data_IF_555931991675
#
_entry.id   IF_555931991675
#
_cell.length_a   1.000
_cell.length_b   1.000
_cell.length_c   1.000
_cell.angle_alpha   90.00
_cell.angle_beta   90.00
_cell.angle_gamma   90.00
#
_symmetry.space_group_name_H-M   'P 1'
#
loop_
_entity.id
_entity.type
_entity.pdbx_description
1 polymer ?
#
# COMPACT_ATOMS: atom_id res chain seq x y z
N UNK A 1 -6.53 -0.69 7.32
CA UNK A 1 -5.20 -1.10 6.94
C UNK A 1 -5.71 -0.94 5.18
N UNK A 2 -4.49 -0.35 4.47
CA UNK A 2 -4.85 -0.30 3.36
C UNK A 2 -4.64 -1.42 2.27
N UNK A 3 -4.64 -1.56 1.20
CA UNK A 3 -4.79 -2.65 0.21
C UNK A 3 -4.14 -1.86 -1.01
N UNK A 4 -3.05 -2.43 -1.81
CA UNK A 4 -2.24 -2.66 -3.19
C UNK A 4 -2.96 -3.34 -3.58
N UNK A 5 -3.36 -3.58 -5.07
CA UNK A 5 -4.00 -3.86 -5.78
C UNK A 5 -3.58 -3.53 -7.38
N UNK A 6 -4.05 -4.84 -8.40
CA UNK A 6 -3.18 -3.97 -9.32
C UNK A 6 -3.01 -5.63 -10.45
N UNK A 7 -2.93 -5.09 -11.92
CA UNK A 7 -2.40 -6.66 -12.84
C UNK A 7 -1.28 -5.92 -13.77
N UNK A 8 -0.99 -6.29 -14.31
CA UNK A 8 0.40 -6.44 -16.00
C UNK A 8 0.06 -7.39 -16.89
N UNK A 9 -0.38 -6.60 -17.56
CA UNK A 9 -0.78 -7.37 -19.24
C UNK A 9 0.42 -7.35 -20.13
N UNK A 10 1.12 -7.88 -19.88
CA UNK A 10 2.28 -8.14 -20.64
C UNK A 10 2.76 -8.88 -21.85
N UNK A 11 1.40 -9.45 -22.25
CA UNK A 11 0.99 -9.93 -23.68
C UNK A 11 0.13 -9.01 -24.26
N UNK A 12 -0.41 -7.98 -23.46
CA UNK A 12 -0.93 -6.72 -24.32
C UNK A 12 -2.82 -7.89 -25.50
N UNK A 13 -3.15 -8.87 -24.31
CA UNK A 13 -4.29 -9.82 -25.00
C UNK A 13 -5.02 -9.65 -24.14
N UNK A 14 -5.63 -8.76 -23.15
CA UNK A 14 -6.75 -8.49 -22.39
C UNK A 14 -7.30 -7.14 -23.77
N UNK A 15 -8.63 -6.96 -23.64
CA UNK A 15 -9.37 -5.73 -24.21
C UNK A 15 -9.41 -4.75 -22.97
N UNK A 16 -9.88 -3.49 -23.99
CA UNK A 16 -10.39 -2.67 -22.70
C UNK A 16 -11.40 -2.87 -21.38
N UNK A 17 -12.28 -3.55 -22.26
CA UNK A 17 -13.67 -3.93 -21.60
C UNK A 17 -13.04 -5.15 -20.71
N UNK A 18 -12.08 -5.64 -20.73
CA UNK A 18 -11.51 -6.89 -19.92
C UNK A 18 -10.78 -6.06 -18.50
N UNK A 19 -9.67 -5.59 -19.23
CA UNK A 19 -8.79 -4.67 -18.04
C UNK A 19 -9.34 -3.63 -17.54
N UNK A 20 -11.04 -2.76 -17.49
CA UNK A 20 -11.59 -2.37 -16.94
C UNK A 20 -12.43 -3.09 -16.23
N UNK A 21 -12.70 -3.84 -16.26
CA UNK A 21 -13.50 -5.07 -15.19
C UNK A 21 -12.47 -5.91 -14.56
N UNK A 22 -11.37 -6.40 -14.50
CA UNK A 22 -10.22 -6.64 -13.67
C UNK A 22 -10.22 -5.61 -12.35
N UNK A 23 -9.43 -4.21 -13.41
CA UNK A 23 -9.14 -3.85 -12.06
C UNK A 23 -10.63 -3.13 -10.68
N UNK A 24 -11.60 -3.09 -11.80
CA UNK A 24 -12.98 -2.85 -10.88
C UNK A 24 -13.15 -4.29 -10.21
N UNK A 25 -12.69 -5.37 -10.36
CA UNK A 25 -12.85 -6.19 -9.26
C UNK A 25 -12.15 -6.73 -8.52
N UNK A 26 -10.43 -6.08 -8.70
CA UNK A 26 -9.38 -5.93 -7.55
C UNK A 26 -10.02 -5.04 -6.98
N UNK A 27 -10.43 -3.21 -7.03
CA UNK A 27 -10.58 -2.19 -6.28
C UNK A 27 -11.54 -2.88 -5.18
N UNK A 28 -12.73 -3.18 -6.07
CA UNK A 28 -13.92 -3.46 -5.04
C UNK A 28 -13.76 -4.60 -4.35
N UNK A 29 -12.80 -5.64 -4.50
CA UNK A 29 -12.51 -6.79 -3.43
C UNK A 29 -11.47 -5.93 -2.07
N UNK A 30 -11.25 -5.50 -2.81
CA UNK A 30 -9.65 -4.53 -1.73
C UNK A 30 -10.79 -3.31 -0.66
N UNK A 31 -11.91 -3.50 -0.75
CA UNK A 31 -12.47 -2.53 0.47
C UNK A 31 -12.43 -3.24 1.43
N UNK A 32 -12.51 -4.20 1.34
CA UNK A 32 -12.20 -5.04 3.19
C UNK A 32 -10.94 -4.41 3.87
N UNK A 33 -9.74 -3.51 2.98
CA UNK A 33 -8.94 -3.27 3.83
C UNK A 33 -9.08 -1.15 3.38
N UNK A 34 -9.69 -1.09 3.14
CA UNK A 34 -9.96 0.09 2.90
C UNK A 34 -11.26 0.50 2.35
N UNK A 35 -11.74 1.75 2.98
CA UNK A 35 -13.18 2.46 2.01
C UNK A 35 -13.26 4.05 1.74
N UNK A 36 -11.89 4.61 2.33
CA UNK A 36 -12.07 6.28 2.63
C UNK A 36 -11.34 6.94 1.12
N UNK A 37 -10.79 5.89 0.19
CA UNK A 37 -10.31 6.70 -0.92
C UNK A 37 -9.97 5.65 -1.62
N UNK A 38 -9.71 5.72 -2.86
CA UNK A 38 -9.66 4.67 -4.43
C UNK A 38 -8.61 5.64 -5.15
N UNK A 39 -7.57 5.02 -5.59
CA UNK A 39 -7.08 5.36 -6.48
C UNK A 39 -6.43 4.38 -7.37
N UNK A 40 -5.41 4.63 -8.94
CA UNK A 40 -4.87 3.96 -9.85
C UNK A 40 -3.72 4.58 -10.30
N UNK A 41 -3.12 3.70 -11.07
CA UNK A 41 -2.17 4.88 -11.54
C UNK A 41 -1.64 3.56 -12.96
N UNK A 42 -1.33 4.68 -14.17
CA UNK A 42 -1.43 3.61 -15.31
C UNK A 42 -0.65 4.41 -16.27
N UNK A 43 0.10 3.83 -17.58
CA UNK A 43 0.89 4.99 -18.10
C UNK A 43 -0.04 4.14 -19.62
N UNK A 44 -0.06 5.13 -20.30
CA UNK A 44 -0.74 5.29 -21.69
C UNK A 44 0.42 6.88 -22.54
N UNK A 45 0.24 6.16 -23.86
CA UNK A 45 1.37 6.76 -24.85
C UNK A 45 2.35 6.95 -24.01
N UNK A 46 2.60 8.18 -23.56
CA UNK A 46 3.98 9.11 -22.72
C UNK A 46 3.77 9.40 -22.11
N UNK A 47 2.61 9.53 -21.05
CA UNK A 47 2.30 9.74 -19.91
C UNK A 47 1.95 8.85 -18.89
N UNK A 48 2.20 8.95 -17.49
CA UNK A 48 1.92 8.46 -16.31
C UNK A 48 0.97 9.21 -16.20
N UNK A 49 -0.29 8.28 -16.09
CA UNK A 49 -1.57 9.30 -15.51
C UNK A 49 -1.87 8.27 -14.11
N UNK A 50 -2.46 9.25 -13.52
CA UNK A 50 -3.18 8.95 -11.97
C UNK A 50 -4.85 9.41 -11.70
N UNK A 51 -5.51 8.41 -11.58
CA UNK A 51 -6.68 9.01 -11.06
C UNK A 51 -7.21 8.34 -9.63
N UNK A 52 -7.52 9.35 -8.89
CA UNK A 52 -8.13 9.18 -7.29
C UNK A 52 -8.71 9.98 -6.41
N UNK A 53 -9.87 9.13 -6.11
CA UNK A 53 -10.74 10.03 -5.66
C UNK A 53 -10.96 9.59 -4.05
N UNK A 54 -11.50 10.52 -2.74
CA UNK A 54 -11.91 10.12 -2.05
C UNK A 54 -13.13 9.41 -1.47
N UNK A 55 -13.63 8.27 -2.12
CA UNK A 55 -14.30 7.34 -2.53
C UNK A 55 -13.94 6.15 -2.67
N UNK A 56 -14.90 5.19 -1.73
CA UNK A 56 -14.79 3.94 -1.84
C UNK A 56 -15.02 3.06 -3.13
N UNK A 57 -13.93 1.87 -4.05
CA UNK A 57 -13.92 1.20 -4.95
C UNK A 57 -15.20 1.51 -5.87
N UNK A 58 -16.54 0.93 -5.31
CA UNK A 58 -17.75 0.56 -5.53
C UNK A 58 -18.39 1.97 -6.50
N UNK A 59 -17.83 2.96 -6.33
CA UNK A 59 -18.26 4.71 -6.55
C UNK A 59 -17.12 4.74 -7.73
N UNK A 60 -16.26 4.33 -7.76
CA UNK A 60 -15.20 4.81 -8.83
C UNK A 60 -15.90 3.93 -10.22
N UNK A 61 -15.58 4.72 -11.00
CA UNK A 61 -15.71 4.31 -12.51
C UNK A 61 -14.04 4.43 -13.52
N UNK A 62 -13.45 3.26 -13.52
CA UNK A 62 -12.62 3.49 -14.46
C UNK A 62 -12.43 2.90 -15.74
N UNK A 63 -11.65 3.75 -16.48
CA UNK A 63 -11.63 3.77 -18.09
C UNK A 63 -10.10 3.66 -18.48
N UNK A 64 -9.72 2.63 -18.23
CA UNK A 64 -8.20 2.19 -19.31
C UNK A 64 -8.54 2.00 -20.72
N UNK A 65 -8.03 2.96 -20.86
CA UNK A 65 -7.25 2.15 -22.83
C UNK A 65 -6.85 1.10 -23.01
N UNK A 66 -7.15 0.45 -24.20
CA UNK A 66 -6.65 -0.82 -24.97
C UNK A 66 -5.14 -0.74 -24.54
N UNK A 67 -3.98 -0.08 -24.54
CA UNK A 67 -2.97 -0.32 -24.81
C UNK A 67 -2.38 -0.22 -23.35
N UNK A 68 -2.98 0.03 -22.64
CA UNK A 68 -2.47 0.47 -21.16
C UNK A 68 -2.22 -1.05 -20.82
N UNK A 69 -0.57 -1.40 -20.34
CA UNK A 69 -0.37 -2.83 -19.59
C UNK A 69 -0.08 -2.98 -18.14
N UNK A 70 0.10 -2.04 -18.22
CA UNK A 70 0.10 -1.93 -16.14
C UNK A 70 -0.94 -1.25 -15.28
N UNK A 71 -1.05 -1.29 -14.50
CA UNK A 71 -1.91 -0.51 -13.51
C UNK A 71 -1.80 -1.22 -11.85
N UNK A 72 -1.38 0.02 -11.28
CA UNK A 72 -1.25 -0.32 -9.97
C UNK A 72 -2.48 0.82 -9.49
N UNK A 73 -2.86 -0.18 -7.83
CA UNK A 73 -4.24 0.07 -7.56
C UNK A 73 -3.93 0.55 -6.02
N UNK A 74 -4.60 1.24 -5.39
CA UNK A 74 -4.74 1.06 -3.91
C UNK A 74 -6.19 1.69 -3.34
N UNK A 75 -6.44 0.71 -2.21
CA UNK A 75 -7.75 1.44 -1.54
C UNK A 75 -7.53 1.50 0.10
N UNK A 76 -7.74 3.07 0.71
CA UNK A 76 -7.36 3.68 1.84
C UNK A 76 -7.84 3.19 2.31
N UNK A 77 -7.32 2.98 3.63
CA UNK A 77 -7.83 3.29 5.12
C UNK A 77 -6.84 4.52 5.71
N UNK A 78 -7.63 5.61 6.29
CA UNK A 78 -7.18 6.92 6.63
C UNK A 78 -6.67 6.93 8.16
N UNK A 79 -5.24 6.68 7.67
CA UNK A 79 -4.60 6.65 9.62
C UNK A 79 -3.36 8.32 9.68
N UNK A 80 -3.23 8.78 8.67
CA UNK A 80 -2.55 10.34 8.66
C UNK A 80 -2.73 10.94 7.56
N UNK A 81 -3.31 12.07 8.33
CA UNK A 81 -3.61 13.10 6.74
C UNK A 81 -5.24 13.08 6.71
N UNK A 82 -5.71 13.40 6.07
CA UNK A 82 -7.25 13.77 5.60
C UNK A 82 -7.29 12.92 3.95
N UNK A 83 -8.48 12.02 4.34
CA UNK A 83 -8.74 11.73 2.47
C UNK A 83 -9.14 12.84 2.05
N UNK A 84 -10.40 13.63 2.59
CA UNK A 84 -10.98 14.31 1.64
C UNK A 84 -9.91 15.57 1.08
N UNK A 85 -8.65 15.58 1.58
CA UNK A 85 -7.37 16.09 0.67
C UNK A 85 -7.11 15.69 -0.49
N UNK A 86 -7.07 15.34 -1.59
CA UNK A 86 -7.24 14.35 -2.51
C UNK A 86 -5.45 14.26 -2.70
N UNK A 87 -4.46 15.13 -2.74
CA UNK A 87 -3.34 14.84 -2.40
C UNK A 87 -2.68 13.96 -1.74
N UNK A 88 -3.49 13.95 -0.26
CA UNK A 88 -2.77 12.65 0.28
C UNK A 88 -3.36 11.14 0.25
N UNK A 89 -4.26 10.76 -0.90
CA UNK A 89 -4.08 9.75 -1.31
C UNK A 89 -3.58 9.43 -2.49
N UNK A 90 -3.27 7.88 -2.42
CA UNK A 90 -2.05 7.32 -3.16
C UNK A 90 -3.07 6.78 -4.68
N UNK A 91 -2.26 6.71 -5.65
CA UNK A 91 -0.86 6.83 -5.60
C UNK A 91 -0.65 8.23 -5.68
N UNK A 92 0.83 8.44 -5.16
CA UNK A 92 1.74 9.71 -5.09
C UNK A 92 2.51 9.29 -6.72
N UNK A 93 2.51 10.91 -7.15
CA UNK A 93 3.38 11.01 -8.30
C UNK A 93 4.26 11.49 -7.75
N UNK A 94 5.77 11.10 -8.67
CA UNK A 94 7.11 11.42 -8.09
C UNK A 94 7.89 11.41 -9.53
N UNK A 95 9.47 12.32 -9.51
CA UNK A 95 9.90 12.42 -10.80
C UNK A 95 11.28 12.36 -9.91
N UNK A 96 12.07 11.34 -10.61
CA UNK A 96 13.35 11.03 -10.36
C UNK A 96 14.30 10.92 -11.78
N UNK A 97 15.44 12.23 -12.05
CA UNK A 97 15.74 12.45 -13.30
C UNK A 97 15.13 12.58 -14.40
N UNK A 98 13.93 13.12 -14.20
CA UNK A 98 13.37 13.40 -15.44
C UNK A 98 12.34 12.18 -15.74
N UNK A 99 12.78 11.47 -15.24
CA UNK A 99 11.77 10.00 -15.31
C UNK A 99 10.45 10.48 -14.19
N UNK A 100 9.41 10.08 -14.69
CA UNK A 100 7.64 9.99 -13.89
C UNK A 100 7.61 8.97 -13.37
N UNK A 101 6.81 8.41 -12.44
CA UNK A 101 6.92 7.26 -11.40
C UNK A 101 5.44 7.44 -10.56
N UNK A 102 4.83 6.62 -10.25
CA UNK A 102 3.75 6.23 -9.41
C UNK A 102 4.23 5.86 -8.19
N UNK A 103 3.91 5.80 -6.79
CA UNK A 103 4.08 5.02 -5.55
C UNK A 103 2.74 5.10 -5.24
N UNK A 104 2.48 3.52 -4.51
CA UNK A 104 1.30 3.45 -3.62
C UNK A 104 1.91 2.36 -2.62
N UNK A 105 1.54 2.78 -1.28
CA UNK A 105 2.40 2.47 -0.04
C UNK A 105 0.97 1.93 1.07
N UNK A 106 1.29 0.21 1.46
CA UNK A 106 0.24 0.01 2.67
C UNK A 106 1.54 -0.39 3.82
N UNK A 107 0.91 0.36 4.50
CA UNK A 107 1.54 0.50 6.26
C UNK A 107 1.26 1.81 6.45
N UNK A 108 2.80 1.63 7.55
CA UNK A 108 2.49 3.36 8.43
C UNK A 108 4.44 3.07 8.62
N UNK A 109 4.67 4.43 8.43
CA UNK A 109 6.10 4.42 8.92
C UNK A 109 6.44 5.17 9.90
N UNK A 110 7.19 4.78 11.04
CA UNK A 110 7.39 5.23 12.29
C UNK A 110 8.33 6.37 12.51
N UNK A 111 8.96 6.68 11.32
CA UNK A 111 10.24 7.27 11.07
C UNK A 111 10.41 8.50 10.06
N UNK A 112 8.94 8.99 9.51
CA UNK A 112 8.90 9.63 8.62
C UNK A 112 9.38 11.24 8.78
N UNK A 113 9.00 11.61 9.95
CA UNK A 113 9.63 12.84 10.48
C UNK A 113 11.30 13.29 11.09
N UNK A 114 11.70 12.31 11.11
CA UNK A 114 12.94 11.76 11.27
C UNK A 114 14.00 11.71 9.87
N UNK A 115 13.57 11.02 9.05
CA UNK A 115 14.02 10.71 7.83
C UNK A 115 13.92 12.27 6.66
N UNK A 116 12.56 12.70 7.02
CA UNK A 116 12.75 14.26 6.51
C UNK A 116 13.89 15.44 7.14
N UNK A 117 13.80 15.16 8.05
CA UNK A 117 15.19 15.96 8.94
C UNK A 117 16.25 15.28 8.37
N UNK A 118 17.01 14.37 8.71
CA UNK A 118 18.19 13.63 8.30
C UNK A 118 18.08 14.09 6.81
N UNK A 119 17.36 13.48 5.74
CA UNK A 119 17.78 13.42 4.68
C UNK A 119 17.37 14.95 3.97
N UNK A 120 17.06 16.25 4.60
CA UNK A 120 16.96 17.21 4.04
C UNK A 120 15.79 17.30 2.93
N UNK A 121 14.46 16.75 3.50
CA UNK A 121 13.50 16.14 2.37
C UNK A 121 13.11 17.25 1.67
N UNK A 122 12.21 18.12 0.92
CA UNK A 122 11.60 19.61 0.80
C UNK A 122 10.31 19.02 1.55
N UNK A 123 9.75 20.53 1.67
CA UNK A 123 8.73 20.52 2.23
C UNK A 123 7.55 20.04 1.41
N UNK A 124 6.60 19.34 1.82
CA UNK A 124 5.02 19.01 1.04
C UNK A 124 4.09 19.62 2.13
N UNK A 125 2.67 19.94 1.11
CA UNK A 125 1.57 20.05 1.53
C UNK A 125 1.18 18.70 1.86
N UNK A 126 1.57 17.42 1.11
CA UNK A 126 1.20 16.03 1.47
C UNK A 126 1.26 15.52 2.88
N UNK A 127 0.63 15.46 3.46
CA UNK A 127 0.55 15.00 4.86
C UNK A 127 0.92 13.42 5.29
N UNK A 128 0.62 12.74 4.30
CA UNK A 128 1.20 11.59 4.43
C UNK A 128 2.18 11.05 4.82
N UNK A 129 2.47 10.05 5.69
CA UNK A 129 3.95 9.25 5.99
C UNK A 129 4.27 8.71 4.34
N UNK A 130 3.63 8.09 3.58
CA UNK A 130 4.18 7.39 2.70
C UNK A 130 5.09 8.42 1.40
N UNK A 131 4.48 9.40 1.55
CA UNK A 131 5.04 10.55 0.74
C UNK A 131 6.73 10.51 0.94
N UNK A 132 7.15 10.42 2.17
CA UNK A 132 8.79 10.30 2.67
C UNK A 132 9.05 9.53 1.41
N UNK A 133 8.68 8.51 1.06
CA UNK A 133 9.40 6.83 0.04
C UNK A 133 9.14 7.88 -1.41
N UNK A 134 8.47 8.64 -1.61
CA UNK A 134 8.54 9.25 -3.05
C UNK A 134 9.71 10.26 -2.39
N UNK A 135 9.55 11.15 -1.59
CA UNK A 135 10.72 12.51 -1.92
C UNK A 135 12.17 11.72 -1.51
N UNK A 136 12.15 10.49 -1.26
CA UNK A 136 13.75 9.42 -0.75
C UNK A 136 13.81 9.25 -2.19
N UNK A 137 13.23 8.46 -3.07
CA UNK A 137 13.09 8.05 -4.51
C UNK A 137 13.36 9.42 -5.41
N UNK A 138 12.76 10.56 -5.28
CA UNK A 138 13.40 11.88 -6.14
C UNK A 138 14.45 12.08 -5.90
N UNK A 139 14.84 12.09 -4.84
CA UNK A 139 16.16 12.69 -3.99
C UNK A 139 17.18 11.92 -4.77
N UNK A 140 17.28 10.54 -4.57
CA UNK A 140 18.16 9.15 -5.20
C UNK A 140 18.55 9.24 -6.51
N UNK A 141 17.20 10.19 -7.74
CA UNK A 141 17.72 10.62 -9.20
C UNK A 141 17.34 9.37 -9.97
N UNK A 142 17.01 7.81 -9.23
CA UNK A 142 16.66 6.73 -10.12
C UNK A 142 15.72 5.70 -9.58
N UNK A 143 14.99 5.26 -10.44
CA UNK A 143 14.26 4.43 -9.73
C UNK A 143 14.50 2.76 -10.65
N UNK A 144 15.49 1.92 -9.60
CA UNK A 144 16.10 0.50 -9.73
C UNK A 144 15.94 0.01 -8.65
N UNK A 145 16.92 -1.20 -8.50
CA UNK A 145 16.78 -2.07 -7.81
C UNK A 145 17.57 -1.58 -6.60
N UNK A 146 18.56 -0.90 -6.61
CA UNK A 146 19.92 -0.72 -5.47
C UNK A 146 19.16 0.49 -5.09
N UNK A 147 18.29 1.23 -5.74
CA UNK A 147 17.75 2.34 -5.23
C UNK A 147 16.63 2.18 -4.47
N UNK A 148 15.71 0.78 -4.37
CA UNK A 148 14.07 0.33 -3.73
C UNK A 148 15.70 0.01 -2.65
N UNK A 149 16.25 -0.82 -2.78
CA UNK A 149 17.57 -1.82 -1.53
C UNK A 149 17.34 -0.31 -0.52
N UNK A 150 18.05 0.46 -1.02
CA UNK A 150 18.61 1.71 -0.27
C UNK A 150 17.69 2.53 0.78
N UNK A 151 16.56 2.81 -0.24
CA UNK A 151 15.53 3.26 0.46
C UNK A 151 14.75 2.31 0.93
N UNK A 152 14.32 1.14 0.98
CA UNK A 152 13.77 0.53 2.00
C UNK A 152 14.37 0.52 3.46
N UNK A 153 15.70 0.09 3.32
CA UNK A 153 16.67 -0.18 5.07
C UNK A 153 16.43 1.39 5.23
N UNK A 154 16.25 2.04 4.84
CA UNK A 154 15.98 3.70 5.77
C UNK A 154 14.43 3.45 6.57
N UNK A 155 13.79 2.96 5.87
CA UNK A 155 12.67 3.14 6.47
C UNK A 155 12.41 2.00 7.54
N UNK A 156 11.19 2.74 8.96
CA UNK A 156 11.06 2.08 10.04
C UNK A 156 9.41 1.91 9.95
N UNK A 157 9.44 0.96 10.41
CA UNK A 157 7.60 0.49 10.64
C UNK A 157 7.24 -0.74 9.93
N UNK A 158 5.86 -0.71 9.80
CA UNK A 158 5.22 -1.37 8.39
C UNK A 158 5.17 -0.83 6.91
N UNK A 159 5.55 -1.57 6.38
CA UNK A 159 5.19 -1.44 5.03
C UNK A 159 5.53 -2.10 3.55
N UNK A 160 4.62 -2.60 2.37
CA UNK A 160 4.92 -3.09 1.62
C UNK A 160 4.63 -2.00 0.48
N UNK A 161 4.99 -1.65 -0.60
CA UNK A 161 5.18 -0.81 -1.69
C UNK A 161 5.08 -0.80 -2.70
N UNK A 162 4.58 -0.39 -3.87
CA UNK A 162 4.63 -0.78 -5.17
C UNK A 162 4.86 0.70 -6.14
N UNK A 163 6.01 0.59 -6.99
CA UNK A 163 6.25 1.59 -7.87
C UNK A 163 5.68 1.66 -9.22
N UNK A 164 5.25 2.05 -9.72
CA UNK A 164 5.29 2.01 -11.25
C UNK A 164 5.68 3.20 -12.32
N UNK A 165 7.10 3.09 -13.07
CA UNK A 165 7.76 4.24 -13.83
C UNK A 165 6.88 4.27 -15.21
N UNK A 166 7.76 5.37 -16.24
CA UNK A 166 7.32 5.53 -17.31
C UNK A 166 7.76 4.66 -18.51
N UNK A 167 8.52 3.79 -18.06
CA UNK A 167 9.22 2.93 -18.74
C UNK A 167 8.44 1.19 -18.44
N UNK A 168 6.96 1.51 -17.77
CA UNK A 168 6.22 0.52 -17.76
C UNK A 168 6.90 -0.99 -16.64
N UNK A 169 7.47 -0.19 -15.92
CA UNK A 169 8.13 -1.27 -15.35
C UNK A 169 7.63 -1.55 -13.69
N UNK A 170 7.13 -2.46 -13.29
CA UNK A 170 6.45 -2.08 -12.14
C UNK A 170 7.22 -3.41 -10.60
N UNK A 171 7.55 -2.48 -10.41
CA UNK A 171 8.37 -3.25 -9.09
C UNK A 171 7.24 -3.13 -8.04
N UNK A 172 7.97 -4.58 -7.01
CA UNK A 172 7.04 -4.86 -5.69
C UNK A 172 7.84 -4.74 -4.41
N UNK A 173 7.94 -4.13 -3.69
CA UNK A 173 8.86 -4.26 -2.75
C UNK A 173 8.30 -4.57 -1.34
N UNK A 174 8.66 -5.69 -0.93
CA UNK A 174 7.75 -6.62 -0.08
C UNK A 174 8.50 -6.63 1.34
N UNK A 175 8.28 -5.31 2.25
CA UNK A 175 8.26 -5.71 4.05
C UNK A 175 7.48 -6.63 4.48
N UNK A 176 7.16 -6.27 6.05
CA UNK A 176 6.10 -6.78 6.69
C UNK A 176 4.82 -7.04 6.48
N UNK A 177 4.39 -6.10 5.67
CA UNK A 177 2.77 -6.31 5.11
C UNK A 177 2.38 -7.37 4.06
N UNK A 178 1.27 -8.11 4.38
CA UNK A 178 1.23 -8.90 3.23
C UNK A 178 0.86 -8.59 1.70
N UNK A 179 1.09 -9.74 0.50
CA UNK A 179 1.22 -9.63 -0.74
C UNK A 179 1.26 -10.63 -0.79
N UNK A 180 0.70 -10.45 -2.47
CA UNK A 180 0.53 -11.80 -3.37
C UNK A 180 -0.25 -11.64 -4.65
N UNK A 181 1.00 -12.64 -5.23
CA UNK A 181 0.93 -12.41 -6.92
C UNK A 181 0.59 -13.03 -7.28
N UNK A 182 -0.23 -13.57 -8.72
CA UNK A 182 -0.70 -14.65 -9.09
C UNK A 182 -0.35 -14.45 -10.78
N UNK A 183 0.45 -15.31 -11.29
CA UNK A 183 0.55 -14.84 -13.32
C UNK A 183 -0.51 -16.42 -13.63
N UNK A 184 -1.03 -15.97 -14.98
CA UNK A 184 -1.31 -16.25 -15.89
C UNK A 184 -0.65 -16.57 -17.02
N UNK A 185 -0.26 -17.68 -17.11
CA UNK A 185 1.27 -17.71 -18.25
C UNK A 185 0.45 -17.79 -19.70
N UNK A 186 -0.37 -18.67 -19.87
CA UNK A 186 -1.38 -18.37 -20.96
C UNK A 186 -1.75 -16.95 -21.85
N UNK A 187 -2.34 -16.23 -20.58
CA UNK A 187 -3.12 -14.87 -21.67
C UNK A 187 -2.07 -13.89 -20.91
N UNK A 188 -0.45 -14.00 -20.41
CA UNK A 188 0.62 -13.50 -19.84
C UNK A 188 0.28 -12.54 -19.11
N UNK A 189 -0.44 -11.97 -17.86
CA UNK A 189 -1.14 -11.59 -17.20
C UNK A 189 -0.46 -11.95 -15.94
N UNK A 190 0.25 -10.39 -14.82
CA UNK A 190 0.34 -10.85 -13.69
C UNK A 190 -1.21 -10.34 -12.97
N UNK A 191 -1.87 -10.56 -12.24
CA UNK A 191 -2.48 -9.52 -10.77
C UNK A 191 -1.63 -10.19 -9.64
N UNK A 192 -2.18 -8.77 -8.82
CA UNK A 192 -1.75 -9.01 -7.50
C UNK A 192 -2.61 -7.81 -6.61
N UNK A 193 -2.80 -8.33 -5.15
CA UNK A 193 -3.29 -7.95 -4.00
C UNK A 193 -2.79 -7.89 -2.92
N UNK A 194 -2.97 -7.18 -1.85
CA UNK A 194 -2.13 -7.09 -0.70
C UNK A 194 -2.61 -8.77 -0.03
N UNK A 195 -3.91 -9.42 -0.13
CA UNK A 195 -4.12 -10.90 0.14
C UNK A 195 -4.20 -11.39 -0.94
N UNK A 196 -4.72 -13.29 -0.48
CA UNK A 196 -4.54 -14.13 -0.86
C UNK A 196 -6.41 -14.40 -1.37
N UNK A 197 -7.04 -13.72 -0.60
CA UNK A 197 -8.21 -14.00 -0.41
C UNK A 197 -9.25 -12.76 -1.05
N UNK A 198 -8.52 -11.50 -1.32
CA UNK A 198 -8.98 -10.48 -1.73
C UNK A 198 -8.63 -10.76 -3.44
N UNK A 199 -7.37 -11.40 -3.85
CA UNK A 199 -7.57 -12.03 -5.13
C UNK A 199 -8.44 -13.34 -5.62
N UNK A 200 -8.52 -13.92 -4.70
CA UNK A 200 -9.59 -15.08 -5.22
C UNK A 200 -10.83 -14.84 -5.03
N UNK A 201 -11.29 -13.60 -4.00
CA UNK A 201 -12.32 -12.61 -4.45
C UNK A 201 -13.06 -12.44 -5.99
N UNK A 202 -11.55 -11.48 -6.21
CA UNK A 202 -11.31 -10.84 -7.53
C UNK A 202 -11.80 -11.40 -8.69
N UNK A 203 -11.38 -12.66 -9.00
CA UNK A 203 -11.51 -13.87 -9.14
C UNK A 203 -12.50 -14.35 -9.64
N UNK A 204 -13.07 -14.87 -8.75
CA UNK A 204 -14.78 -15.57 -8.67
C UNK A 204 -15.69 -14.25 -9.72
N UNK A 205 -15.52 -13.53 -9.99
CA UNK A 205 -16.18 -11.99 -10.55
C UNK A 205 -15.67 -11.52 -12.00
N UNK A 206 -14.32 -12.12 -12.32
CA UNK A 206 -13.56 -12.42 -13.28
C UNK A 206 -13.26 -13.67 -14.27
N UNK A 207 -13.71 -14.83 -13.77
CA UNK A 207 -13.81 -15.89 -14.54
C UNK A 207 -13.89 -15.99 -16.01
N UNK A 208 -14.35 -14.90 -16.58
CA UNK A 208 -14.38 -15.11 -18.14
C UNK A 208 -13.66 -14.23 -18.36
N UNK A 209 -12.90 -13.29 -17.88
CA UNK A 209 -11.68 -12.05 -18.32
C UNK A 209 -10.46 -12.76 -18.18
N UNK A 210 -10.03 -14.22 -17.39
CA UNK A 210 -9.19 -14.57 -16.64
C UNK A 210 -9.36 -16.13 -16.39
N UNK A 211 -8.64 -17.23 -17.47
CA UNK A 211 -8.87 -18.61 -17.49
C UNK A 211 -7.83 -19.12 -17.45
N UNK A 212 -7.67 -20.34 -16.94
CA UNK A 212 -6.65 -21.73 -17.19
C UNK A 212 -5.78 -21.30 -16.11
N UNK A 213 -4.13 -22.24 -15.81
CA UNK A 213 -3.97 -22.22 -14.97
C UNK A 213 -3.15 -20.79 -14.22
N UNK A 214 -3.07 -20.92 -12.98
CA UNK A 214 -2.36 -19.50 -12.57
C UNK A 214 -1.34 -20.07 -11.67
N UNK A 215 -0.36 -19.36 -11.62
CA UNK A 215 0.50 -19.77 -10.74
C UNK A 215 0.48 -18.99 -9.63
N UNK A 216 1.01 -18.92 -8.35
CA UNK A 216 1.09 -18.20 -7.41
C UNK A 216 3.06 -18.29 -7.58
N UNK A 217 3.37 -16.83 -7.83
CA UNK A 217 4.64 -16.24 -7.43
C UNK A 217 4.88 -16.09 -6.08
N UNK A 218 5.69 -16.55 -5.46
CA UNK A 218 6.39 -16.18 -4.18
C UNK A 218 7.23 -14.97 -3.71
N UNK A 219 6.42 -13.86 -3.05
CA UNK A 219 7.60 -12.83 -2.82
C UNK A 219 7.37 -12.51 -1.53
N UNK A 220 8.27 -12.71 -1.11
CA UNK A 220 8.60 -12.69 0.51
C UNK A 220 9.26 -11.63 0.91
N UNK A 221 9.24 -11.71 2.45
CA UNK A 221 9.79 -9.98 3.05
C UNK A 221 11.35 -9.86 2.69
N UNK A 222 11.21 -8.75 1.91
CA UNK A 222 13.00 -8.21 1.58
C UNK A 222 12.89 -8.26 0.20
N UNK A 223 12.51 -8.76 -0.39
CA UNK A 223 11.94 -9.05 -1.92
C UNK A 223 12.12 -7.56 -2.56
N UNK A 224 12.35 -7.43 -4.09
CA UNK A 224 12.34 -6.64 -4.41
C UNK A 224 11.96 -6.73 -5.41
N UNK A 225 10.74 -7.22 -6.39
CA UNK A 225 10.45 -7.95 -7.92
C UNK A 225 9.85 -6.37 -8.17
N UNK A 226 10.87 -6.48 -9.84
CA UNK A 226 10.58 -5.66 -10.70
C UNK A 226 9.90 -6.79 -12.03
N UNK A 227 8.53 -6.01 -12.57
CA UNK A 227 8.11 -7.23 -13.72
C UNK A 227 8.37 -5.71 -15.16
N UNK A 228 8.82 -7.04 -15.94
CA UNK A 228 9.04 -5.97 -17.03
C UNK A 228 8.12 -6.15 -17.96
N UNK A 229 8.29 -5.02 -19.02
CA UNK A 229 7.29 -4.96 -20.39
C UNK A 229 7.25 -6.10 -20.88
N UNK A 230 8.27 -7.18 -21.05
CA UNK A 230 8.47 -8.11 -21.98
C UNK A 230 7.91 -9.57 -21.33
N UNK A 231 7.65 -9.04 -19.87
CA UNK A 231 6.97 -10.16 -18.84
C UNK A 231 8.24 -10.89 -17.66
N UNK A 232 9.59 -10.59 -18.53
CA UNK A 232 10.80 -11.30 -17.42
C UNK A 232 10.38 -10.26 -16.25
N UNK A 233 11.31 -10.94 -14.72
CA UNK A 233 11.22 -10.24 -13.70
C UNK A 233 12.63 -10.58 -13.40
N UNK A 234 12.64 -9.37 -12.98
CA UNK A 234 14.18 -9.12 -12.03
C UNK A 234 13.63 -9.36 -10.64
N UNK A 235 14.68 -9.42 -9.89
CA UNK A 235 14.76 -9.14 -8.33
C UNK A 235 16.26 -8.87 -7.50
N UNK A 236 15.97 -8.45 -6.76
CA UNK A 236 16.74 -7.60 -5.89
C UNK A 236 15.99 -8.39 -4.25
N UNK A 237 17.00 -7.96 -3.33
CA UNK A 237 16.72 -7.91 -1.69
C UNK A 237 16.84 -6.80 -0.95
N UNK A 238 16.32 -6.40 -0.19
CA UNK A 238 16.92 -5.53 1.31
C UNK A 238 17.02 -6.13 2.44
N UNK A 239 17.61 -5.56 3.46
CA UNK A 239 17.86 -6.14 4.73
C UNK A 239 16.17 -5.85 5.83
N UNK A 240 15.54 -7.20 6.14
CA UNK A 240 14.27 -6.64 6.60
C UNK A 240 14.68 -6.41 8.41
N UNK A 241 15.76 -6.57 9.03
CA UNK A 241 16.36 -6.56 10.49
C UNK A 241 15.30 -5.87 11.42
N UNK A 242 15.71 -4.48 10.46
CA UNK A 242 15.08 -3.28 10.98
C UNK A 242 13.88 -3.65 11.65
N UNK A 243 12.98 -4.10 10.42
CA UNK A 243 11.56 -4.25 10.63
C UNK A 243 10.97 -4.58 11.99
N UNK A 244 11.93 -5.72 12.50
CA UNK A 244 11.86 -6.29 14.27
C UNK A 244 12.68 -5.79 14.91
N UNK A 245 13.63 -4.96 14.63
CA UNK A 245 13.89 -4.32 15.90
C UNK A 245 13.61 -3.44 16.74
N UNK A 246 12.90 -3.90 17.88
CA UNK A 246 12.19 -3.14 18.89
C UNK A 246 13.56 -2.19 19.59
N UNK A 247 14.68 -2.14 19.41
CA UNK A 247 15.68 -0.90 20.18
C UNK A 247 15.07 -0.09 19.42
N UNK A 248 14.79 -0.04 17.59
CA UNK A 248 15.18 1.22 17.03
C UNK A 248 14.01 2.13 17.63
N UNK A 249 12.88 1.35 18.70
CA UNK A 249 12.06 2.85 19.13
C UNK A 249 13.23 3.51 20.94
N UNK A 250 14.22 3.07 20.90
CA UNK A 250 15.35 3.52 21.73
C UNK A 250 15.42 5.20 21.32
N UNK A 251 14.64 6.46 21.25
CA UNK A 251 15.16 7.76 21.34
C UNK A 251 16.53 7.97 22.30
N UNK A 252 17.27 8.79 21.87
CA UNK A 252 18.53 9.16 22.49
C UNK A 252 17.83 10.62 23.30
N UNK A 253 17.31 9.20 24.76
CA UNK A 253 16.83 10.56 26.00
C UNK A 253 17.74 11.25 26.39
N UNK A 254 18.67 11.67 25.92
CA UNK A 254 19.98 12.68 26.02
C UNK A 254 19.74 14.03 26.23
N UNK A 255 18.70 14.73 26.87
CA UNK A 255 18.72 16.20 27.05
C UNK A 255 17.43 16.91 27.88
N UNK A 256 16.20 15.17 27.94
CA UNK A 256 15.41 16.33 28.44
C UNK A 256 15.40 15.90 30.23
N UNK A 257 15.74 16.56 31.14
CA UNK A 257 15.11 16.37 32.26
C UNK A 257 13.87 15.50 33.02
N UNK A 258 13.77 14.41 33.44
CA UNK A 258 12.76 13.70 33.82
C UNK A 258 11.30 14.42 34.57
N UNK A 259 10.54 14.97 33.74
CA UNK A 259 9.58 15.54 33.88
C UNK A 259 8.68 14.44 33.63
N UNK A 260 8.33 13.51 35.77
CA UNK A 260 7.37 12.93 35.08
C UNK A 260 6.41 12.74 34.05
N UNK A 261 6.61 11.26 32.87
CA UNK A 261 5.43 10.44 31.94
C UNK A 261 4.04 11.15 32.91
N UNK A 262 3.56 11.80 32.90
CA UNK A 262 2.15 11.65 33.28
C UNK A 262 1.19 10.79 32.53
N UNK A 263 1.12 9.42 32.50
CA UNK A 263 0.33 8.34 32.15
C UNK A 263 -1.10 9.66 31.10
N UNK A 264 -0.83 9.17 30.01
CA UNK A 264 -1.61 9.66 29.22
C UNK A 264 -2.79 9.03 29.25
N UNK A 265 -3.63 10.18 29.80
CA UNK A 265 -5.15 8.92 29.76
C UNK A 265 -5.64 8.41 28.61
N UNK A 266 -5.68 7.13 29.16
CA UNK A 266 -6.76 6.16 28.04
C UNK A 266 -7.94 6.73 27.45
N UNK A 267 -8.14 8.26 27.23
CA UNK A 267 -9.16 8.24 26.58
C UNK A 267 -9.44 8.34 25.10
N UNK A 268 -7.91 9.14 24.75
CA UNK A 268 -7.23 9.30 23.13
C UNK A 268 -7.71 7.63 22.44
N UNK A 269 -7.30 6.68 22.86
CA UNK A 269 -6.58 5.57 22.09
C UNK A 269 -8.19 5.11 22.13
N UNK A 270 -8.86 4.77 23.77
CA UNK A 270 -10.49 3.88 23.25
C UNK A 270 -11.22 5.01 22.58
N UNK A 271 -11.37 6.25 22.22
CA UNK A 271 -12.07 7.03 20.98
C UNK A 271 -11.66 6.21 19.80
N UNK A 272 -10.10 6.65 19.41
CA UNK A 272 -10.04 5.61 18.51
C UNK A 272 -10.42 4.01 18.30
N UNK A 273 -10.56 3.30 18.84
CA UNK A 273 -10.55 1.98 19.01
C UNK A 273 -12.05 1.68 18.69
N UNK A 274 -13.07 2.84 19.55
CA UNK A 274 -14.20 2.66 19.29
C UNK A 274 -14.52 2.99 17.40
N UNK A 275 -13.94 4.05 17.00
CA UNK A 275 -13.90 4.56 15.50
C UNK A 275 -13.81 3.17 14.66
N UNK A 276 -12.49 2.39 15.37
CA UNK A 276 -12.34 1.07 14.50
C UNK A 276 -13.12 -0.18 14.49
N UNK A 277 -13.82 -0.24 15.73
CA UNK A 277 -14.55 -0.87 16.37
C UNK A 277 -15.83 -1.20 15.01
N UNK A 278 -16.44 0.31 14.92
CA UNK A 278 -17.14 0.47 13.87
C UNK A 278 -16.91 0.45 12.50
N UNK A 279 -15.99 -0.09 12.08
CA UNK A 279 -15.57 -0.36 10.81
C UNK A 279 -15.43 -1.83 10.85
N UNK A 280 -15.63 -2.79 11.84
CA UNK A 280 -15.88 -4.10 12.03
C UNK A 280 -17.04 -4.33 11.95
N UNK A 281 -18.33 -3.74 12.32
CA UNK A 281 -19.42 -3.78 12.37
C UNK A 281 -20.02 -3.66 13.95
N UNK A 282 -19.03 -3.45 15.14
CA UNK A 282 -19.34 -3.59 16.31
C UNK A 282 -20.19 -2.38 16.54
N UNK A 283 -20.34 -2.06 17.94
CA UNK A 283 -20.76 -0.57 18.20
C UNK A 283 -19.64 -0.14 19.44
N UNK A 284 -19.82 1.11 19.60
CA UNK A 284 -18.88 1.88 20.62
C UNK A 284 -19.23 1.16 21.95
N UNK A 285 -20.41 0.81 22.14
CA UNK A 285 -21.16 0.48 23.80
C UNK A 285 -20.41 -1.36 23.71
N UNK A 286 -19.91 -2.51 22.37
CA UNK A 286 -19.20 -2.92 22.65
C UNK A 286 -18.23 -3.05 23.17
N UNK A 287 -17.23 -1.72 22.58
CA UNK A 287 -15.44 -1.46 23.66
C UNK A 287 -15.64 -1.27 24.57
N UNK A 288 -16.54 -0.24 25.35
CA UNK A 288 -16.72 -0.52 26.58
C UNK A 288 -17.18 -1.35 27.51
N UNK A 289 -18.27 -2.33 27.15
CA UNK A 289 -18.27 -4.02 27.37
C UNK A 289 -16.82 -4.55 27.81
N UNK A 290 -15.92 -4.87 26.77
CA UNK A 290 -14.69 -5.04 26.74
C UNK A 290 -13.78 -4.79 27.05
N UNK A 291 -13.55 -3.40 27.26
CA UNK A 291 -13.07 -2.38 28.51
C UNK A 291 -13.39 -2.82 30.07
N UNK A 292 -14.80 -2.43 30.44
CA UNK A 292 -14.95 -3.19 31.46
C UNK A 292 -14.86 -4.35 31.76
N UNK A 293 -14.83 -5.51 31.16
CA UNK A 293 -14.16 -6.88 31.42
C UNK A 293 -12.44 -7.04 31.33
N UNK A 294 -11.97 -6.16 31.20
CA UNK A 294 -10.60 -5.60 31.70
C UNK A 294 -9.38 -6.12 30.71
N UNK A 295 -10.03 -6.35 29.11
CA UNK A 295 -8.97 -6.67 28.06
C UNK A 295 -8.55 -5.09 28.32
N UNK A 296 -7.37 -5.46 27.46
CA UNK A 296 -6.27 -4.24 27.10
C UNK A 296 -7.29 -3.53 25.73
N UNK A 297 -6.96 -2.12 25.70
CA UNK A 297 -7.30 -1.89 24.20
C UNK A 297 -6.89 -2.48 22.94
N UNK A 298 -5.54 -2.88 23.10
CA UNK A 298 -4.64 -3.69 22.27
C UNK A 298 -5.36 -5.11 21.83
N UNK A 299 -5.56 -5.64 22.77
CA UNK A 299 -5.95 -7.14 22.48
C UNK A 299 -7.41 -7.17 21.75
N UNK A 300 -8.32 -5.57 22.11
CA UNK A 300 -9.62 -5.47 21.77
C UNK A 300 -9.46 -5.22 20.09
N UNK A 301 -8.11 -4.52 19.73
CA UNK A 301 -7.68 -4.10 18.39
C UNK A 301 -7.37 -5.52 17.75
N UNK A 302 -6.55 -6.59 18.15
CA UNK A 302 -6.28 -7.38 17.69
C UNK A 302 -7.45 -8.92 17.33
N UNK A 303 -8.10 -8.62 18.41
CA UNK A 303 -9.67 -9.37 17.75
C UNK A 303 -10.68 -8.98 16.88
N UNK A 304 -10.39 -7.91 16.48
CA UNK A 304 -11.04 -7.09 15.17
C UNK A 304 -10.40 -7.73 14.00
N UNK A 305 -9.13 -8.08 13.89
CA UNK A 305 -8.41 -8.62 12.71
C UNK A 305 -8.69 -10.27 12.50
N UNK A 306 -8.66 -10.79 14.06
CA UNK A 306 -8.80 -12.16 13.92
C UNK A 306 -10.02 -13.24 14.17
N UNK A 307 -11.26 -12.27 14.80
CA UNK A 307 -12.46 -12.32 14.42
C UNK A 307 -12.95 -13.43 15.45
N UNK A 308 -11.59 -13.33 16.90
CA UNK A 308 -12.16 -13.80 18.18
C UNK A 308 -12.28 -12.92 18.90
N UNK A 309 -13.80 -12.54 19.05
CA UNK A 309 -14.29 -12.32 20.06
C UNK A 309 -15.61 -13.09 20.45
#
# INVERSE_FOLDING_TARGET
MCCLFGFYDYGGTLSAKQKNRIISALAISSEIRGTDATGIAYRTGTKLCIYKRPFPARWMRFRLPAEVKAVMGHTRMTTQGSEMQNCNNHPFYGVADGSAFALAHNGILSNDKLLRLEKKLPASRIETDSFAIVQLLEQAGAIDLDTLRITSELLRGSFTYTVLDDHERLYIVRGNNPFCLYHFPKQKVYLYASTKEILNYALSSIRKSLHGPVEEIAVREGDILCLLPDGWRSRGTFSVRHLYDLRAYDWPLSGVQSTRVQKVSGGSYARELKNLACAFGYTPEDVDTWLGKGLQPEEIEECFYYGEI
#
